data_IF_510662750020
#
_entry.id   IF_510662750020
#
_cell.length_a   1.000
_cell.length_b   1.000
_cell.length_c   1.000
_cell.angle_alpha   90.00
_cell.angle_beta   90.00
_cell.angle_gamma   90.00
#
_symmetry.space_group_name_H-M   'P 1'
#
loop_
_entity.id
_entity.type
_entity.pdbx_description
1 polymer ?
#
# COMPACT_ATOMS: atom_id res chain seq x y z
N UNK A 1 5.74 -37.49 -37.42
CA UNK A 1 6.13 -38.25 -36.69
C UNK A 1 7.31 -38.65 -35.65
N UNK A 2 8.19 -38.77 -36.46
CA UNK A 2 9.38 -39.06 -35.75
C UNK A 2 9.95 -37.70 -34.53
N UNK A 3 9.73 -36.94 -35.41
CA UNK A 3 10.20 -35.62 -34.75
C UNK A 3 9.21 -34.95 -33.69
N UNK A 4 8.24 -35.36 -33.59
CA UNK A 4 6.99 -35.35 -32.41
C UNK A 4 7.18 -36.53 -31.24
N UNK A 5 7.63 -37.65 -31.36
CA UNK A 5 8.57 -38.57 -30.52
C UNK A 5 9.81 -38.34 -29.73
N UNK A 6 10.71 -37.53 -30.44
CA UNK A 6 12.04 -37.24 -30.04
C UNK A 6 11.64 -36.14 -29.00
N UNK A 7 10.57 -34.82 -29.33
CA UNK A 7 9.84 -33.79 -28.44
C UNK A 7 9.65 -34.37 -26.90
N UNK A 8 8.95 -35.46 -27.43
CA UNK A 8 7.86 -36.20 -25.95
C UNK A 8 8.96 -36.34 -25.55
N UNK A 9 9.97 -37.43 -25.77
CA UNK A 9 11.01 -38.06 -24.61
C UNK A 9 12.03 -36.49 -24.09
N UNK A 10 11.82 -35.56 -24.62
CA UNK A 10 13.05 -34.59 -23.58
C UNK A 10 12.38 -33.64 -23.20
N UNK A 11 10.74 -33.77 -23.15
CA UNK A 11 10.04 -32.92 -22.20
C UNK A 11 9.48 -33.84 -21.28
N UNK A 12 9.42 -34.92 -21.32
CA UNK A 12 8.57 -35.90 -20.65
C UNK A 12 8.29 -35.59 -18.98
N UNK A 13 9.47 -35.01 -18.36
CA UNK A 13 10.04 -34.35 -17.28
C UNK A 13 9.20 -33.19 -16.70
N UNK A 14 8.83 -32.95 -17.63
CA UNK A 14 8.33 -31.34 -17.85
C UNK A 14 6.89 -31.22 -18.13
N UNK A 15 6.49 -32.29 -18.66
CA UNK A 15 4.87 -32.89 -19.09
C UNK A 15 4.18 -33.40 -17.78
N UNK A 16 5.40 -33.47 -17.21
CA UNK A 16 4.29 -34.59 -16.06
C UNK A 16 4.25 -33.66 -14.78
N UNK A 17 5.23 -32.78 -14.50
CA UNK A 17 5.37 -31.56 -13.84
C UNK A 17 4.15 -30.88 -13.92
N UNK A 18 3.94 -30.66 -15.30
CA UNK A 18 2.85 -29.63 -15.84
C UNK A 18 1.15 -30.36 -15.53
N UNK A 19 1.09 -31.40 -15.60
CA UNK A 19 -0.03 -32.42 -15.00
C UNK A 19 0.05 -32.34 -14.04
N UNK A 20 0.80 -32.48 -13.11
CA UNK A 20 0.79 -32.42 -11.51
C UNK A 20 0.37 -31.12 -10.74
N UNK A 21 0.77 -29.85 -11.85
CA UNK A 21 0.24 -28.89 -11.12
C UNK A 21 -1.44 -28.55 -11.78
N UNK A 22 -1.86 -28.75 -12.84
CA UNK A 22 -2.71 -28.86 -13.55
C UNK A 22 -3.86 -29.91 -12.49
N UNK A 23 -3.69 -31.07 -12.43
CA UNK A 23 -4.34 -31.99 -11.64
C UNK A 23 -4.97 -31.66 -10.18
N UNK A 24 -3.13 -31.05 -9.40
CA UNK A 24 -3.75 -29.72 -8.17
C UNK A 24 -4.30 -28.73 -7.98
N UNK A 25 -4.77 -28.45 -9.45
CA UNK A 25 -5.56 -27.21 -9.66
C UNK A 25 -6.93 -27.38 -9.67
N UNK A 26 -7.86 -28.07 -9.90
CA UNK A 26 -8.98 -29.27 -10.35
C UNK A 26 -9.18 -30.21 -9.03
N UNK A 27 -8.53 -30.21 -8.02
CA UNK A 27 -9.13 -30.92 -6.74
C UNK A 27 -9.57 -29.43 -5.50
N UNK A 28 -8.68 -28.43 -5.74
CA UNK A 28 -9.26 -27.38 -4.66
C UNK A 28 -10.40 -26.91 -4.65
N UNK A 29 -11.11 -26.70 -6.03
CA UNK A 29 -12.45 -25.70 -6.44
C UNK A 29 -13.61 -26.27 -6.44
N UNK A 30 -13.62 -27.66 -5.87
CA UNK A 30 -14.70 -28.36 -5.23
C UNK A 30 -15.00 -28.30 -4.04
N UNK A 31 -14.25 -27.49 -2.68
CA UNK A 31 -14.69 -27.60 -1.34
C UNK A 31 -15.11 -26.10 -1.09
N UNK A 32 -14.55 -25.17 -1.55
CA UNK A 32 -15.21 -23.30 -1.49
C UNK A 32 -16.60 -22.68 -1.76
N UNK A 33 -17.57 -23.48 -2.32
CA UNK A 33 -18.60 -22.99 -2.49
C UNK A 33 -19.86 -23.25 -1.84
N UNK A 34 -19.46 -24.27 -0.83
CA UNK A 34 -20.86 -25.22 0.32
C UNK A 34 -20.57 -24.19 1.85
N UNK A 35 -19.42 -23.75 1.64
CA UNK A 35 -18.87 -23.10 2.75
C UNK A 35 -19.87 -21.73 3.26
N UNK A 36 -20.00 -21.07 2.19
CA UNK A 36 -20.39 -19.63 1.97
C UNK A 36 -21.63 -19.67 2.28
N UNK A 37 -22.99 -20.32 1.42
CA UNK A 37 -24.39 -19.97 1.36
C UNK A 37 -25.36 -20.61 2.44
N UNK A 38 -24.43 -21.29 3.47
CA UNK A 38 -24.62 -21.47 4.89
C UNK A 38 -24.97 -20.69 6.07
N UNK A 39 -23.71 -19.65 5.91
CA UNK A 39 -23.19 -19.10 6.95
C UNK A 39 -24.04 -17.15 6.36
N UNK A 40 -24.58 -17.09 5.37
CA UNK A 40 -25.44 -16.03 4.93
C UNK A 40 -26.65 -16.13 5.50
N UNK A 41 -27.34 -17.29 5.96
CA UNK A 41 -28.54 -17.44 6.81
C UNK A 41 -28.95 -17.00 8.08
N UNK A 42 -27.86 -17.47 9.13
CA UNK A 42 -27.81 -17.03 10.38
C UNK A 42 -27.92 -15.92 10.70
N UNK A 43 -26.78 -15.20 9.81
CA UNK A 43 -26.39 -13.63 10.48
C UNK A 43 -27.37 -12.47 10.26
N UNK A 44 -28.47 -13.33 9.87
CA UNK A 44 -29.52 -12.18 9.22
C UNK A 44 -30.48 -12.18 10.53
N UNK A 45 -30.56 -13.08 11.29
CA UNK A 45 -31.47 -13.27 12.63
C UNK A 45 -31.23 -12.52 13.91
N UNK A 46 -29.81 -12.31 14.32
CA UNK A 46 -29.38 -11.94 15.75
C UNK A 46 -29.24 -10.17 15.29
N UNK A 47 -29.65 -9.45 14.19
CA UNK A 47 -29.27 -8.07 14.33
C UNK A 47 -30.71 -7.32 15.01
N UNK A 48 -31.63 -8.02 15.48
CA UNK A 48 -32.41 -7.21 16.34
C UNK A 48 -32.80 -6.88 17.71
N UNK A 49 -31.73 -6.77 18.46
CA UNK A 49 -32.18 -7.15 20.21
C UNK A 49 -30.25 -6.61 20.30
N UNK A 50 -29.78 -5.56 21.20
CA UNK A 50 -30.42 -4.85 22.09
C UNK A 50 -29.89 -3.86 22.14
N UNK A 51 -30.28 -2.54 22.38
CA UNK A 51 -30.13 -1.67 22.54
C UNK A 51 -29.77 -0.66 24.29
N UNK A 52 -29.22 0.30 24.64
CA UNK A 52 -28.83 1.13 26.11
C UNK A 52 -28.32 -0.06 26.90
N UNK A 53 -27.28 0.22 28.23
CA UNK A 53 -26.91 1.62 28.58
C UNK A 53 -25.77 0.99 29.05
N UNK A 54 -24.40 1.67 29.21
CA UNK A 54 -24.16 2.88 30.50
C UNK A 54 -22.95 3.34 30.54
N UNK A 55 -22.81 4.54 30.87
CA UNK A 55 -21.29 5.57 30.35
C UNK A 55 -20.39 5.31 31.66
N UNK A 56 -19.01 6.21 31.01
CA UNK A 56 -17.94 6.51 31.74
C UNK A 56 -16.62 5.14 32.22
N UNK A 57 -15.52 5.84 31.82
CA UNK A 57 -14.79 6.49 32.27
C UNK A 57 -13.34 6.63 31.11
N UNK A 58 -13.22 7.33 30.61
CA UNK A 58 -11.90 7.97 29.79
C UNK A 58 -10.58 7.95 30.24
N UNK A 59 -9.49 7.99 29.26
CA UNK A 59 -8.34 8.23 29.04
C UNK A 59 -7.28 6.92 29.20
N UNK A 60 -6.36 6.45 27.96
CA UNK A 60 -5.43 6.70 27.61
C UNK A 60 -5.25 6.46 26.03
N UNK A 61 -4.77 7.83 25.31
CA UNK A 61 -5.02 8.12 23.83
C UNK A 61 -3.78 7.58 23.45
N UNK A 62 -3.56 6.42 22.96
CA UNK A 62 -2.37 6.71 22.15
C UNK A 62 -2.78 6.71 20.70
N UNK A 63 -2.44 8.07 20.06
CA UNK A 63 -2.70 7.74 18.66
C UNK A 63 -2.12 6.98 17.77
N UNK A 64 -2.80 6.01 16.99
CA UNK A 64 -2.90 5.73 16.20
C UNK A 64 -4.01 6.28 14.93
N UNK A 65 -3.54 6.68 13.91
CA UNK A 65 -4.48 6.65 12.87
C UNK A 65 -4.95 5.52 12.43
N UNK A 66 -6.53 5.00 12.65
CA UNK A 66 -7.32 3.74 12.29
C UNK A 66 -7.85 4.19 11.01
N UNK A 67 -7.05 4.08 9.99
CA UNK A 67 -7.27 3.52 9.01
C UNK A 67 -7.44 1.75 9.42
N UNK A 68 -9.08 1.33 8.96
CA UNK A 68 -9.63 0.31 9.40
C UNK A 68 -8.57 -0.73 9.05
N UNK A 69 -8.47 -1.48 10.43
CA UNK A 69 -7.39 -2.86 10.53
C UNK A 69 -8.75 -3.73 9.88
N UNK A 70 -8.34 -4.24 8.91
CA UNK A 70 -8.68 -5.40 7.84
C UNK A 70 -8.54 -6.99 9.33
N UNK A 71 -9.11 -7.28 8.90
CA UNK A 71 -9.47 -8.70 10.19
C UNK A 71 -8.54 -9.76 9.65
N UNK A 72 -7.62 -10.43 9.84
CA UNK A 72 -6.80 -11.81 9.08
C UNK A 72 -7.59 -12.96 9.27
N UNK A 73 -7.57 -13.56 8.39
CA UNK A 73 -7.85 -14.75 8.33
C UNK A 73 -7.38 -15.95 9.55
N UNK A 74 -8.09 -17.01 9.67
CA UNK A 74 -6.84 -17.77 10.81
C UNK A 74 -6.27 -18.74 9.37
N UNK A 75 -6.47 -19.14 8.39
CA UNK A 75 -5.30 -19.34 7.51
C UNK A 75 -3.66 -18.22 7.82
N UNK A 76 -4.03 -16.97 6.95
CA UNK A 76 -3.44 -16.14 7.29
C UNK A 76 -2.72 -16.12 8.48
N UNK A 77 -3.56 -16.11 9.89
CA UNK A 77 -2.63 -15.84 11.02
C UNK A 77 -1.98 -17.24 10.98
N UNK A 78 -2.25 -18.11 11.14
CA UNK A 78 -0.98 -19.87 10.67
C UNK A 78 0.22 -19.30 10.16
N UNK A 79 -0.44 -19.17 8.43
CA UNK A 79 1.19 -18.46 8.19
C UNK A 79 1.81 -17.78 8.97
N UNK A 80 1.49 -17.02 9.48
CA UNK A 80 1.71 -15.67 10.25
C UNK A 80 3.15 -16.14 11.06
N UNK A 81 2.69 -17.02 12.01
CA UNK A 81 3.20 -17.70 13.04
C UNK A 81 4.55 -18.90 12.37
N UNK A 82 4.90 -19.34 11.43
CA UNK A 82 5.48 -19.76 10.98
C UNK A 82 6.74 -18.89 10.06
N UNK A 83 6.42 -17.63 10.14
CA UNK A 83 7.49 -17.13 9.42
C UNK A 83 8.92 -17.09 10.07
N UNK A 84 9.89 -17.27 9.19
CA UNK A 84 11.24 -17.42 9.22
C UNK A 84 11.89 -15.95 9.22
N UNK A 85 13.43 -16.10 9.73
CA UNK A 85 13.79 -14.98 9.66
C UNK A 85 13.68 -13.95 8.00
N UNK A 86 13.92 -14.72 7.47
CA UNK A 86 14.09 -14.26 6.13
C UNK A 86 13.18 -13.51 5.44
N UNK A 87 11.33 -14.33 5.79
CA UNK A 87 10.44 -13.73 5.76
C UNK A 87 10.13 -12.27 6.72
N UNK A 88 10.52 -12.46 7.64
CA UNK A 88 10.59 -10.77 8.25
C UNK A 88 11.45 -9.84 7.87
N UNK A 89 12.65 -9.77 7.38
CA UNK A 89 13.70 -9.64 6.65
C UNK A 89 13.41 -8.63 5.77
N UNK A 90 12.25 -9.35 4.77
CA UNK A 90 11.48 -8.94 3.57
C UNK A 90 10.52 -8.10 4.13
N UNK A 91 9.50 -8.22 5.03
CA UNK A 91 8.59 -7.46 5.33
C UNK A 91 9.28 -6.17 5.93
N UNK A 92 10.20 -6.24 6.98
CA UNK A 92 10.72 -5.34 6.78
C UNK A 92 11.44 -4.36 5.98
N UNK A 93 12.08 -4.46 4.93
CA UNK A 93 12.44 -4.42 3.36
C UNK A 93 10.84 -3.60 3.00
N UNK A 94 9.87 -4.47 2.69
CA UNK A 94 9.01 -4.03 1.84
C UNK A 94 8.22 -2.50 3.15
N UNK A 95 8.11 -2.43 4.41
CA UNK A 95 7.46 -2.00 5.05
C UNK A 95 8.62 -0.26 4.85
N UNK A 96 9.90 -0.09 4.75
CA UNK A 96 10.70 0.82 5.42
C UNK A 96 10.56 1.98 3.62
N UNK A 97 9.46 1.46 3.37
CA UNK A 97 9.47 2.46 1.78
C UNK A 97 7.84 2.79 1.64
N UNK A 98 7.64 3.85 1.39
CA UNK A 98 6.30 3.78 -0.13
C UNK A 98 6.52 3.52 -1.13
N UNK A 99 6.05 2.47 -2.04
CA UNK A 99 6.16 2.44 -3.33
C UNK A 99 5.25 2.73 -3.92
N UNK A 100 5.23 3.39 -5.50
CA UNK A 100 4.67 4.42 -6.32
C UNK A 100 5.12 4.23 -7.73
N UNK A 101 3.69 4.62 -8.20
CA UNK A 101 3.75 4.27 -9.65
C UNK A 101 2.93 5.89 -10.15
N UNK A 102 3.60 6.15 -11.61
CA UNK A 102 2.50 7.10 -12.35
C UNK A 102 2.71 8.13 -11.35
N UNK A 103 3.94 9.12 -10.77
CA UNK A 103 4.27 9.58 -10.17
C UNK A 103 3.22 9.84 -8.89
N UNK A 104 3.40 8.82 -8.12
CA UNK A 104 2.57 8.71 -7.01
C UNK A 104 1.18 8.35 -7.13
N UNK A 105 0.56 8.70 -7.92
CA UNK A 105 -1.07 8.64 -7.69
C UNK A 105 -1.29 7.24 -7.39
N UNK A 106 -0.74 5.93 -7.56
CA UNK A 106 -0.61 4.80 -7.09
C UNK A 106 0.16 4.76 -6.29
N UNK A 107 0.09 4.21 -4.71
CA UNK A 107 0.73 3.89 -3.57
C UNK A 107 0.86 2.98 -2.98
N UNK A 108 1.78 2.23 -2.34
CA UNK A 108 1.75 0.85 -1.83
C UNK A 108 2.74 0.74 -0.51
N UNK A 109 1.97 0.81 0.57
CA UNK A 109 2.34 1.67 2.09
C UNK A 109 2.45 0.05 3.00
N UNK A 110 3.13 -1.45 2.81
CA UNK A 110 3.03 -2.06 4.03
C UNK A 110 3.66 -1.58 5.19
N UNK A 111 3.04 -2.94 6.32
CA UNK A 111 3.21 -3.29 7.43
C UNK A 111 3.07 -4.48 7.87
N UNK A 112 3.44 -5.07 9.07
CA UNK A 112 3.57 -6.56 9.50
C UNK A 112 2.65 -7.79 8.81
N UNK A 113 1.41 -7.17 8.05
CA UNK A 113 0.22 -8.09 8.38
C UNK A 113 -0.59 -7.37 7.38
N UNK A 114 -0.64 -6.21 7.08
CA UNK A 114 -1.36 -5.60 6.38
C UNK A 114 -0.83 -4.28 5.18
N UNK A 115 -1.32 -3.80 3.97
CA UNK A 115 -1.00 -3.24 3.13
C UNK A 115 -2.10 -2.16 3.04
N UNK A 116 -1.52 -0.83 2.41
CA UNK A 116 -2.80 0.21 1.88
C UNK A 116 -2.51 0.47 0.68
N UNK A 117 -3.13 0.12 -0.58
CA UNK A 117 -3.27 0.60 -1.40
C UNK A 117 -3.84 1.91 -1.69
N UNK A 118 -3.04 3.06 -1.97
CA UNK A 118 -3.97 4.53 -2.35
C UNK A 118 -4.07 4.14 -4.00
N UNK A 119 -5.23 4.67 -4.19
CA UNK A 119 -5.56 4.84 -5.65
C UNK A 119 -6.16 6.30 -6.29
N UNK A 120 -5.60 7.14 -6.65
CA UNK A 120 -5.71 8.48 -6.41
C UNK A 120 -6.17 9.34 -5.48
N UNK A 121 -5.67 8.96 -4.39
CA UNK A 121 -5.60 9.95 -2.47
C UNK A 121 -6.62 8.70 -2.52
N UNK A 122 -7.63 7.90 -2.92
CA UNK A 122 -8.33 7.06 -2.19
C UNK A 122 -7.61 5.72 -1.54
N UNK A 123 -7.41 5.75 -0.14
CA UNK A 123 -6.74 4.59 0.40
C UNK A 123 -7.81 3.56 0.57
N UNK A 124 -7.30 2.13 0.54
CA UNK A 124 -7.88 0.77 0.86
C UNK A 124 -6.84 -0.23 1.57
N UNK A 125 -7.47 -0.35 2.45
CA UNK A 125 -6.36 -1.77 3.62
C UNK A 125 -6.50 -2.85 2.89
N UNK A 126 -5.23 -3.40 2.82
CA UNK A 126 -6.15 -4.99 2.98
C UNK A 126 -4.92 -5.93 3.45
N UNK A 127 -5.77 -6.98 4.33
CA UNK A 127 -4.49 -8.03 5.16
C UNK A 127 -3.96 -8.50 4.33
N UNK A 128 -2.71 -9.12 4.64
CA UNK A 128 -1.77 -10.15 3.94
C UNK A 128 -1.31 -11.45 4.84
N UNK A 129 -0.82 -12.17 4.58
CA UNK A 129 0.74 -13.31 4.67
C UNK A 129 1.40 -13.56 3.59
N UNK A 130 2.48 -14.15 4.32
CA UNK A 130 3.48 -14.61 3.20
C UNK A 130 3.84 -15.69 3.04
N UNK A 131 2.86 -16.87 2.09
CA UNK A 131 3.06 -18.28 2.34
C UNK A 131 4.14 -18.59 1.47
N UNK A 132 5.10 -17.91 0.46
CA UNK A 132 6.10 -18.53 0.32
C UNK A 132 7.43 -17.25 -0.35
N UNK A 133 8.82 -17.64 -0.45
CA UNK A 133 9.46 -16.53 -0.54
C UNK A 133 10.77 -16.99 -1.29
N UNK A 134 10.71 -17.40 -2.57
CA UNK A 134 11.78 -17.82 -3.22
C UNK A 134 12.80 -16.56 -3.85
N UNK A 135 13.74 -16.19 -3.46
CA UNK A 135 15.10 -15.76 -4.30
C UNK A 135 15.94 -16.31 -4.83
N UNK A 136 16.27 -15.38 -5.94
CA UNK A 136 17.28 -16.08 -7.15
C UNK A 136 17.93 -14.82 -7.18
N UNK A 137 19.36 -15.11 -7.56
CA UNK A 137 20.03 -14.26 -8.53
C UNK A 137 19.72 -13.81 -9.97
N UNK A 138 19.82 -12.67 -9.58
CA UNK A 138 19.56 -12.13 -11.49
C UNK A 138 20.74 -12.35 -12.03
N UNK A 139 21.36 -12.54 -11.81
CA UNK A 139 22.49 -12.76 -12.98
C UNK A 139 23.68 -11.72 -12.92
N UNK A 140 23.53 -10.51 -12.25
CA UNK A 140 24.01 -9.46 -12.42
C UNK A 140 24.57 -8.92 -11.13
N UNK A 141 24.44 -9.23 -9.75
CA UNK A 141 24.48 -8.82 -8.63
C UNK A 141 23.59 -8.04 -7.89
N UNK A 142 22.29 -8.87 -8.35
CA UNK A 142 21.13 -8.17 -7.94
C UNK A 142 20.06 -9.64 -7.52
N UNK A 143 19.34 -9.41 -6.80
CA UNK A 143 18.26 -10.16 -6.49
C UNK A 143 16.85 -10.32 -6.71
N UNK A 144 16.68 -11.47 -7.64
CA UNK A 144 14.50 -11.32 -7.42
C UNK A 144 14.13 -11.91 -6.34
N UNK A 145 13.23 -12.01 -6.30
CA UNK A 145 12.32 -12.61 -5.01
C UNK A 145 11.09 -13.14 -5.94
N UNK A 146 10.78 -14.21 -5.96
CA UNK A 146 9.07 -14.14 -6.20
C UNK A 146 8.45 -14.77 -4.80
N UNK A 147 7.43 -13.64 -4.54
CA UNK A 147 6.98 -13.94 -3.42
C UNK A 147 5.09 -14.40 -3.13
N UNK A 148 4.81 -15.20 -2.75
CA UNK A 148 3.66 -15.65 -2.61
C UNK A 148 2.78 -15.22 -1.33
N UNK A 149 1.55 -13.86 -2.05
CA UNK A 149 1.05 -13.18 -1.02
C UNK A 149 -0.76 -14.07 -0.81
N UNK A 150 -1.08 -14.39 0.08
CA UNK A 150 -2.34 -14.69 0.89
C UNK A 150 -2.64 -13.21 1.40
N UNK A 151 -3.62 -12.70 0.37
CA UNK A 151 -4.57 -11.45 0.86
C UNK A 151 -5.81 -11.81 0.88
N UNK A 152 -6.93 -10.43 1.49
CA UNK A 152 -8.55 -10.54 1.24
C UNK A 152 -8.94 -10.85 0.17
N UNK A 153 -8.23 -10.67 -1.00
CA UNK A 153 -8.76 -10.83 -2.37
C UNK A 153 -8.29 -12.32 -3.20
N UNK A 154 -7.33 -13.18 -2.04
CA UNK A 154 -6.88 -14.23 -2.76
C UNK A 154 -5.56 -14.19 -2.70
N UNK A 155 -5.18 -15.06 -3.14
CA UNK A 155 -3.16 -15.98 -3.35
C UNK A 155 -2.87 -14.68 -4.58
N UNK A 156 -1.59 -14.50 -4.45
CA UNK A 156 -1.30 -13.20 -5.46
C UNK A 156 0.36 -13.50 -5.26
N UNK A 157 0.80 -13.43 -7.18
CA UNK A 157 2.24 -13.39 -6.74
C UNK A 157 2.69 -12.13 -7.25
N UNK A 158 4.10 -12.00 -6.01
CA UNK A 158 4.42 -10.76 -6.61
C UNK A 158 6.05 -10.72 -6.70
N UNK A 159 6.40 -10.09 -7.68
CA UNK A 159 7.80 -10.07 -8.17
C UNK A 159 8.58 -8.73 -7.62
N UNK A 160 9.54 -8.81 -6.31
CA UNK A 160 10.72 -7.83 -5.73
C UNK A 160 11.54 -7.97 -6.67
N UNK A 161 12.52 -6.77 -7.11
CA UNK A 161 13.52 -6.94 -7.44
C UNK A 161 14.84 -5.51 -6.50
N UNK A 162 15.49 -5.87 -5.95
CA UNK A 162 16.37 -4.98 -4.94
C UNK A 162 16.93 -4.15 -6.12
N UNK A 163 17.36 -4.29 -7.19
CA UNK A 163 17.40 -2.42 -7.34
C UNK A 163 18.90 -2.95 -8.21
N UNK A 164 19.66 -3.90 -7.44
CA UNK A 164 21.44 -3.66 -6.25
C UNK A 164 22.01 -4.48 -8.37
N UNK A 165 21.45 -4.77 -8.88
CA UNK A 165 22.19 -5.53 -10.07
C UNK A 165 22.60 -4.45 -11.32
N UNK A 166 24.01 -5.09 -11.71
CA UNK A 166 24.49 -4.10 -13.11
C UNK A 166 23.21 -4.51 -14.32
N UNK A 167 22.28 -5.23 -14.42
CA UNK A 167 21.58 -5.11 -15.39
C UNK A 167 20.23 -3.72 -15.35
N UNK A 168 19.93 -3.78 -14.33
CA UNK A 168 19.35 -2.29 -14.16
C UNK A 168 20.17 -1.54 -13.75
N UNK A 169 21.09 -0.93 -13.43
CA UNK A 169 22.47 0.17 -13.36
C UNK A 169 23.08 0.39 -14.97
N UNK A 170 23.05 -0.10 -15.88
CA UNK A 170 23.42 -0.03 -17.20
C UNK A 170 23.74 1.59 -17.69
N UNK A 171 23.06 2.71 -16.96
CA UNK A 171 22.67 4.32 -17.73
C UNK A 171 23.41 4.46 -16.35
N UNK A 172 23.69 3.71 -15.21
CA UNK A 172 24.35 5.10 -14.31
C UNK A 172 25.49 5.37 -14.47
N UNK A 173 26.30 6.63 -14.71
CA UNK A 173 27.46 6.85 -15.11
C UNK A 173 27.92 7.34 -13.53
N UNK A 174 27.63 6.81 -12.93
CA UNK A 174 27.93 6.91 -11.35
C UNK A 174 27.24 5.59 -10.15
N UNK A 175 28.36 5.19 -9.61
CA UNK A 175 28.06 3.90 -8.60
C UNK A 175 26.85 4.08 -7.69
N UNK A 176 25.61 4.02 -7.38
CA UNK A 176 24.56 4.08 -6.46
C UNK A 176 24.09 5.46 -6.68
N UNK A 177 23.43 5.76 -7.69
CA UNK A 177 22.70 6.74 -8.21
C UNK A 177 21.03 6.54 -8.64
N UNK A 178 20.85 5.12 -9.36
CA UNK A 178 19.59 4.71 -10.13
C UNK A 178 19.10 3.56 -9.58
N UNK A 179 19.72 2.94 -8.26
CA UNK A 179 19.09 1.66 -7.36
C UNK A 179 17.81 1.78 -7.56
N UNK A 180 16.72 1.32 -8.10
CA UNK A 180 15.49 1.20 -7.87
C UNK A 180 15.20 -0.27 -7.69
N UNK A 181 14.66 -0.45 -6.93
CA UNK A 181 13.77 -1.71 -5.90
C UNK A 181 12.52 -1.73 -6.79
N UNK A 182 12.18 -2.56 -7.13
CA UNK A 182 10.96 -2.28 -7.45
C UNK A 182 9.87 -3.70 -7.16
N UNK A 183 8.33 -3.36 -7.44
CA UNK A 183 7.21 -4.38 -6.93
C UNK A 183 6.43 -4.46 -8.28
N UNK A 184 5.90 -5.55 -8.74
CA UNK A 184 5.03 -6.00 -9.40
C UNK A 184 4.28 -7.39 -9.15
N UNK A 185 3.27 -7.06 -9.87
CA UNK A 185 1.99 -8.22 -9.77
C UNK A 185 1.32 -8.10 -11.08
N UNK A 186 0.83 -9.23 -11.47
CA UNK A 186 -0.48 -9.32 -12.53
C UNK A 186 -1.64 -9.42 -11.91
N UNK A 187 -1.96 -9.56 -10.68
CA UNK A 187 -2.84 -9.91 -9.99
C UNK A 187 -3.40 -9.14 -8.59
N UNK A 188 -2.43 -8.74 -7.52
CA UNK A 188 -2.38 -7.91 -6.56
C UNK A 188 -3.12 -6.49 -6.53
N UNK A 189 -2.37 -5.83 -7.72
CA UNK A 189 -2.30 -4.24 -6.99
C UNK A 189 -3.24 -3.50 -8.05
N UNK A 190 -3.74 -2.45 -8.29
CA UNK A 190 -4.87 -1.87 -8.92
C UNK A 190 -3.85 -1.44 -10.23
N UNK A 191 -2.48 -1.19 -10.47
CA UNK A 191 -1.85 -0.88 -11.84
C UNK A 191 -0.76 -2.73 -12.08
N UNK A 192 -1.79 -3.50 -13.25
CA UNK A 192 -1.37 -4.51 -12.97
C UNK A 192 -0.07 -4.19 -14.23
N UNK A 193 0.54 -5.61 -14.12
CA UNK A 193 1.67 -5.85 -14.56
C UNK A 193 3.06 -4.65 -14.82
N UNK A 194 2.93 -3.48 -13.36
CA UNK A 194 3.43 -2.58 -13.72
C UNK A 194 4.53 -2.64 -12.58
N UNK A 195 5.64 -1.99 -12.43
CA UNK A 195 6.67 -1.24 -11.57
C UNK A 195 6.10 -0.58 -11.04
N UNK A 196 5.27 -0.70 -9.38
CA UNK A 196 5.87 0.06 -8.23
C UNK A 196 7.23 0.37 -8.10
N UNK A 197 7.63 1.11 -8.02
CA UNK A 197 9.23 1.72 -7.83
C UNK A 197 9.42 2.22 -6.23
N UNK A 198 10.15 1.77 -5.67
CA UNK A 198 10.68 2.71 -4.23
C UNK A 198 10.94 4.07 -4.31
N UNK A 199 9.88 4.68 -3.69
CA UNK A 199 9.71 6.10 -3.72
C UNK A 199 10.51 7.04 -2.69
N UNK A 200 11.88 7.35 -2.54
CA UNK A 200 12.57 8.36 -1.79
C UNK A 200 11.27 9.46 -1.40
N UNK A 201 10.68 8.91 -0.58
CA UNK A 201 9.57 10.10 -0.41
C UNK A 201 10.38 11.73 0.24
N UNK A 202 9.69 12.69 -0.92
CA UNK A 202 10.43 14.29 -0.66
C UNK A 202 9.48 14.72 1.44
N UNK A 203 10.94 14.57 1.62
CA UNK A 203 10.70 14.97 2.99
C UNK A 203 9.81 16.41 3.58
N UNK A 204 10.35 17.36 2.39
CA UNK A 204 9.89 18.75 3.05
C UNK A 204 9.11 19.25 0.96
N UNK A 205 7.56 19.30 1.10
CA UNK A 205 7.29 20.15 -0.04
C UNK A 205 7.25 21.78 0.18
N UNK A 206 7.99 22.45 -0.64
CA UNK A 206 7.76 23.48 -0.90
C UNK A 206 6.15 24.04 -1.04
N UNK A 207 5.88 25.12 -0.29
CA UNK A 207 4.38 25.79 -0.27
C UNK A 207 4.27 26.92 -0.56
N UNK A 208 3.67 27.21 -2.05
CA UNK A 208 3.69 28.84 -2.68
C UNK A 208 2.32 29.62 -2.17
N UNK A 209 2.28 30.43 -1.98
CA UNK A 209 1.31 31.66 -2.37
C UNK A 209 0.51 31.74 -0.99
N UNK A 210 0.93 31.12 0.35
CA UNK A 210 0.64 31.59 1.69
C UNK A 210 1.13 33.44 1.91
N UNK A 211 0.55 33.83 2.86
CA UNK A 211 1.16 34.73 3.03
C UNK A 211 1.12 35.11 4.89
N UNK A 212 1.51 35.94 5.59
CA UNK A 212 1.03 36.12 6.91
C UNK A 212 -0.34 36.31 7.51
N UNK A 213 -1.36 36.65 6.74
CA UNK A 213 -2.80 36.84 7.43
C UNK A 213 -3.36 35.09 7.49
N UNK A 214 -3.12 34.35 6.42
CA UNK A 214 -3.76 33.45 6.15
C UNK A 214 -2.80 32.16 7.57
N UNK A 215 -1.63 32.38 7.75
CA UNK A 215 -0.52 31.64 8.60
C UNK A 215 -1.08 31.88 9.88
N UNK A 216 -1.72 33.24 10.31
CA UNK A 216 -2.07 33.71 11.48
C UNK A 216 -3.63 32.66 12.03
N UNK A 217 -4.39 32.51 11.39
CA UNK A 217 -5.69 31.72 11.16
C UNK A 217 -5.20 30.46 11.63
N UNK A 218 -4.15 29.36 11.25
CA UNK A 218 -3.59 28.58 11.68
C UNK A 218 -2.61 28.20 12.71
N UNK A 219 -3.19 29.22 13.82
CA UNK A 219 -2.56 29.11 14.95
C UNK A 219 -1.44 29.81 14.97
N UNK A 220 -0.80 30.44 14.35
CA UNK A 220 0.62 31.52 13.71
C UNK A 220 1.38 31.08 13.80
N UNK A 221 2.12 29.43 13.54
CA UNK A 221 3.27 28.94 13.03
C UNK A 221 3.33 29.04 11.78
N UNK A 222 3.53 29.37 11.09
CA UNK A 222 4.08 29.67 9.47
C UNK A 222 4.17 28.27 8.76
N UNK A 223 5.14 27.15 9.62
CA UNK A 223 5.93 26.25 9.35
C UNK A 223 4.44 24.81 9.60
N UNK A 224 4.41 25.08 10.30
CA UNK A 224 2.63 23.80 11.54
C UNK A 224 2.34 23.32 9.69
N UNK A 225 1.35 24.46 9.26
CA UNK A 225 0.67 23.57 7.76
C UNK A 225 2.06 22.87 6.53
N UNK A 226 2.97 23.98 6.45
CA UNK A 226 3.53 23.33 5.29
C UNK A 226 4.17 22.01 5.64
N UNK A 227 4.64 21.63 6.92
CA UNK A 227 5.22 20.15 7.63
C UNK A 227 4.01 19.06 8.40
N UNK A 228 2.85 19.28 8.50
CA UNK A 228 1.77 18.74 8.35
C UNK A 228 1.58 18.17 6.66
N UNK A 229 1.12 19.38 5.50
CA UNK A 229 1.05 18.63 4.29
C UNK A 229 2.01 17.72 3.87
N UNK A 230 3.29 18.28 4.25
CA UNK A 230 4.72 17.46 3.70
C UNK A 230 4.40 16.43 4.34
N UNK A 231 4.41 15.87 5.23
CA UNK A 231 4.42 14.62 6.23
C UNK A 231 3.34 13.46 5.40
N UNK A 232 1.80 14.59 5.07
CA UNK A 232 0.55 13.92 4.38
C UNK A 232 1.03 13.36 2.96
N UNK A 233 1.93 14.30 1.91
CA UNK A 233 2.69 14.12 0.95
C UNK A 233 3.48 13.01 0.74
N UNK A 234 4.51 12.79 1.64
CA UNK A 234 5.19 11.53 1.94
C UNK A 234 4.27 10.42 1.90
N UNK A 235 3.35 10.08 2.34
CA UNK A 235 2.77 9.19 2.33
C UNK A 235 1.50 8.69 1.14
N UNK A 236 0.91 9.99 0.49
CA UNK A 236 -0.13 9.54 -0.49
C UNK A 236 0.43 10.54 -2.06
N UNK A 237 1.13 11.01 -1.61
CA UNK A 237 1.91 11.77 -3.09
C UNK A 237 3.16 12.09 -2.71
N UNK A 238 4.47 10.75 -2.67
CA UNK A 238 5.49 10.76 -2.57
C UNK A 238 6.88 11.63 -3.22
N UNK A 239 6.15 11.63 -4.79
CA UNK A 239 6.30 12.20 -5.49
C UNK A 239 6.58 14.19 -5.98
N UNK A 240 5.18 14.68 -5.17
CA UNK A 240 5.02 15.53 -5.00
C UNK A 240 6.46 16.57 -3.94
N UNK A 241 6.66 17.64 -5.16
CA UNK A 241 7.68 18.69 -4.57
C UNK A 241 7.60 20.19 -4.16
N UNK A 242 6.11 20.71 -4.57
CA UNK A 242 5.56 21.56 -4.30
C UNK A 242 3.91 21.43 -4.36
N UNK A 243 3.55 22.53 -3.56
CA UNK A 243 1.75 22.89 -3.45
C UNK A 243 1.90 24.40 -3.34
N UNK A 244 0.54 24.55 -3.98
CA UNK A 244 0.67 26.02 -4.24
C UNK A 244 -1.05 26.60 -3.74
N UNK A 245 -0.82 27.06 -2.39
CA UNK A 245 -2.48 27.86 -1.84
C UNK A 245 -3.59 28.47 -3.40
N UNK A 246 -4.58 27.90 -2.92
CA UNK A 246 -5.56 28.24 -3.37
C UNK A 246 -6.35 29.41 -3.67
N UNK A 247 -6.09 30.70 -2.25
CA UNK A 247 -5.98 31.77 -2.28
C UNK A 247 -7.53 31.61 -1.44
N UNK A 248 -8.06 30.77 -0.82
CA UNK A 248 -9.58 30.70 -0.41
C UNK A 248 -9.28 30.04 0.90
N UNK A 249 -10.07 30.55 1.96
CA UNK A 249 -10.24 29.77 3.20
C UNK A 249 -11.69 30.13 3.78
N UNK A 250 -12.39 28.98 4.15
CA UNK A 250 -13.53 28.77 4.51
C UNK A 250 -13.50 28.73 5.84
N UNK A 251 -13.91 29.92 6.87
CA UNK A 251 -14.26 30.01 8.03
C UNK A 251 -15.10 29.37 8.96
N UNK A 252 -15.35 28.00 9.08
CA UNK A 252 -16.44 27.36 10.17
C UNK A 252 -16.57 27.81 11.27
N UNK A 253 -17.05 29.04 12.26
CA UNK A 253 -17.00 29.59 13.62
C UNK A 253 -18.00 28.49 14.21
N UNK A 254 -19.08 27.96 14.05
CA UNK A 254 -19.37 27.57 15.10
C UNK A 254 -18.80 25.33 14.94
N UNK A 255 -18.28 25.04 14.03
CA UNK A 255 -17.63 24.06 14.59
C UNK A 255 -15.83 24.27 15.21
N UNK A 256 -15.69 25.64 14.85
CA UNK A 256 -14.08 26.06 15.37
C UNK A 256 -13.01 25.38 14.02
N UNK A 257 -13.64 25.38 12.66
CA UNK A 257 -12.64 24.60 12.03
C UNK A 257 -12.44 25.46 10.39
N UNK A 258 -11.03 25.56 10.15
CA UNK A 258 -10.74 26.55 8.93
C UNK A 258 -10.26 25.32 7.60
N UNK A 259 -10.87 25.88 6.82
CA UNK A 259 -10.83 25.03 5.37
C UNK A 259 -10.08 25.74 4.73
N UNK A 260 -8.80 25.22 3.63
CA UNK A 260 -8.51 25.69 2.65
C UNK A 260 -7.44 24.71 1.72
N UNK A 261 -7.65 25.06 -0.06
CA UNK A 261 -7.07 23.82 -0.57
C UNK A 261 -5.48 24.37 -0.91
N UNK A 262 -4.72 23.17 -1.70
CA UNK A 262 -3.68 22.96 -1.60
C UNK A 262 -3.60 22.52 -3.42
N UNK A 263 -3.21 23.16 -4.60
CA UNK A 263 -3.00 22.22 -5.48
C UNK A 263 -1.36 22.20 -5.82
N UNK A 264 -1.36 20.68 -5.99
CA UNK A 264 -0.13 20.16 -6.00
C UNK A 264 0.55 20.28 -7.13
N UNK A 265 2.12 19.80 -7.50
CA UNK A 265 2.75 19.95 -8.32
C UNK A 265 2.68 18.61 -9.61
N UNK A 266 1.75 17.54 -9.41
CA UNK A 266 1.98 16.83 -10.06
C UNK A 266 1.18 16.65 -11.39
N UNK A 267 1.24 15.80 -12.26
CA UNK A 267 0.92 15.91 -13.63
C UNK A 267 -1.64 16.35 -14.07
N UNK A 268 -1.87 16.00 -12.94
CA UNK A 268 -3.05 16.03 -12.95
C UNK A 268 -3.47 17.22 -12.31
N UNK A 269 -2.51 17.69 -11.78
CA UNK A 269 -3.05 19.19 -10.84
C UNK A 269 -4.30 18.93 -9.79
N UNK A 270 -3.95 18.07 -8.95
CA UNK A 270 -4.41 17.32 -7.85
C UNK A 270 -4.86 18.80 -6.97
N UNK A 271 -5.82 19.10 -6.27
CA UNK A 271 -6.09 20.02 -4.99
C UNK A 271 -6.56 19.31 -3.67
N UNK A 272 -5.52 19.56 -3.22
CA UNK A 272 -5.79 18.97 -1.79
C UNK A 272 -6.36 19.85 -0.59
N UNK A 273 -7.48 19.41 0.03
CA UNK A 273 -8.33 20.19 0.98
C UNK A 273 -7.88 19.83 2.72
N UNK A 274 -6.69 21.10 3.11
CA UNK A 274 -6.40 21.11 4.16
C UNK A 274 -7.67 21.56 5.09
N UNK A 275 -7.71 21.12 6.63
CA UNK A 275 -8.78 21.31 7.60
C UNK A 275 -7.50 21.29 8.84
N UNK A 276 -7.85 22.28 9.80
CA UNK A 276 -7.72 22.97 10.50
C UNK A 276 -8.83 22.73 11.44
N UNK A 277 -8.22 22.40 12.71
CA UNK A 277 -9.49 21.81 13.76
C UNK A 277 -8.06 22.96 15.35
N UNK A 278 -9.24 24.74 15.21
CA UNK A 278 -9.33 25.49 16.00
C UNK A 278 -8.61 25.10 17.73
N UNK A 279 -9.58 24.13 17.74
CA UNK A 279 -9.95 23.40 19.56
C UNK A 279 -8.60 22.77 19.89
N UNK A 280 -7.56 22.01 18.90
CA UNK A 280 -6.85 21.07 19.29
C UNK A 280 -5.53 21.15 18.33
N UNK A 281 -5.72 22.13 17.47
CA UNK A 281 -4.86 22.82 16.48
C UNK A 281 -4.26 21.41 15.48
N UNK A 282 -5.10 20.77 15.23
CA UNK A 282 -4.59 19.28 14.32
C UNK A 282 -5.22 20.07 13.18
N UNK A 283 -4.36 19.17 12.53
CA UNK A 283 -4.11 18.93 10.62
C UNK A 283 -5.17 18.37 9.97
N UNK A 284 -5.75 17.73 9.24
CA UNK A 284 -6.03 16.96 8.82
C UNK A 284 -6.04 17.18 6.82
N UNK A 285 -5.98 16.31 6.22
CA UNK A 285 -6.07 16.56 5.32
C UNK A 285 -6.63 15.53 3.92
N UNK A 286 -7.61 15.95 2.94
CA UNK A 286 -8.11 15.20 1.97
C UNK A 286 -7.97 15.57 0.40
N UNK A 287 -7.76 14.37 -0.69
CA UNK A 287 -7.54 14.83 -2.16
C UNK A 287 -7.65 13.41 -2.77
#
# INVERSE_FOLDING_TARGET
>A
MKKLKAWMAEHKKFSVIALCLLLMFTCGSAMSAINVSHHRAETAKEQHAENNTDTTTAAEKKTKEETGKVELTDAQKEIIKGYDTDTKELIDTLSSSVWSVSEGRYTLKFADDSYVETVNGTPTVHSYAISRVEKTSDGYGGSLYTIVFETDTGTHIVTYTDGSGAAVNSDSKTPGENTISTLTSSTMFAQKNTAYERAEAVANITVKGMNSEVTKLFGGDEKAVTTALSKWCAVHYPSVTEATWQKVVNLDYENGVITTDFKLNDTNSVSVTCVYEQSTGEFSFEG
#
